data_IF_486274407498
#
_entry.id   IF_486274407498
#
_cell.length_a   1.000
_cell.length_b   1.000
_cell.length_c   1.000
_cell.angle_alpha   90.00
_cell.angle_beta   90.00
_cell.angle_gamma   90.00
#
_symmetry.space_group_name_H-M   'P 1'
#
loop_
_entity.id
_entity.type
_entity.pdbx_description
1 polymer ?
#
# COMPACT_ATOMS: atom_id res chain seq x y z
N UNK A 1 9.36 -6.88 12.09
CA UNK A 1 8.02 -5.65 12.21
C UNK A 1 7.49 -6.22 12.44
N UNK A 2 6.25 -6.97 11.89
CA UNK A 2 5.16 -7.40 12.02
C UNK A 2 5.12 -7.84 13.85
N UNK A 3 5.99 -8.85 14.17
CA UNK A 3 6.08 -9.23 15.65
C UNK A 3 6.44 -8.30 16.19
N UNK A 4 6.63 -7.25 16.53
CA UNK A 4 7.16 -6.11 17.37
C UNK A 4 5.75 -5.61 17.34
N UNK A 5 4.64 -5.58 16.28
CA UNK A 5 3.84 -4.62 16.57
C UNK A 5 2.29 -5.37 16.50
N UNK A 6 2.80 -7.00 16.95
CA UNK A 6 1.67 -8.06 16.65
C UNK A 6 0.99 -7.88 16.06
N UNK A 7 1.38 -7.96 14.38
CA UNK A 7 -0.23 -7.48 13.49
C UNK A 7 -0.49 -9.27 13.19
N UNK A 8 -1.53 -9.08 12.82
CA UNK A 8 -2.45 -10.38 12.46
C UNK A 8 -1.96 -10.88 10.85
N UNK A 9 -1.24 -10.29 10.45
CA UNK A 9 -1.15 -10.34 8.51
C UNK A 9 0.95 -10.30 9.03
N UNK A 10 1.10 -10.73 7.57
CA UNK A 10 2.42 -10.17 6.94
C UNK A 10 2.67 -9.30 6.86
N UNK A 11 3.94 -8.90 7.01
CA UNK A 11 4.50 -7.61 6.06
C UNK A 11 5.65 -8.19 5.02
N UNK A 12 5.18 -8.13 4.00
CA UNK A 12 6.04 -7.61 2.75
C UNK A 12 6.94 -6.60 2.56
N UNK A 13 8.02 -7.59 2.13
CA UNK A 13 9.78 -6.31 1.52
C UNK A 13 9.41 -6.06 0.12
N UNK A 14 9.52 -5.24 -0.26
CA UNK A 14 9.44 -4.91 -1.71
C UNK A 14 11.25 -3.80 -1.70
N UNK A 15 11.83 -4.77 -1.21
CA UNK A 15 13.33 -3.82 -1.26
C UNK A 15 14.08 -3.37 -2.66
N UNK A 16 13.98 -4.38 -3.43
CA UNK A 16 14.22 -4.12 -4.83
C UNK A 16 13.30 -3.22 -5.67
N UNK A 17 12.16 -2.65 -4.93
CA UNK A 17 11.15 -2.28 -5.98
C UNK A 17 10.32 -3.01 -7.41
N UNK A 18 10.63 -4.11 -7.13
CA UNK A 18 10.14 -5.26 -8.23
C UNK A 18 8.38 -5.21 -8.28
N UNK A 19 8.05 -4.81 -6.92
CA UNK A 19 6.12 -5.02 -7.28
C UNK A 19 6.10 -3.54 -7.80
N UNK A 20 6.79 -2.27 -6.68
CA UNK A 20 6.82 -0.92 -7.39
C UNK A 20 6.58 -0.15 -8.49
N UNK A 21 8.06 -1.06 -9.21
CA UNK A 21 7.74 -0.96 -10.66
C UNK A 21 6.89 -2.07 -11.71
N UNK A 22 6.14 -3.20 -11.17
CA UNK A 22 5.63 -4.16 -12.07
C UNK A 22 3.87 -3.32 -12.05
N UNK A 23 3.91 -2.48 -11.10
CA UNK A 23 2.37 -1.92 -10.79
C UNK A 23 2.58 -0.31 -10.87
N UNK A 24 3.19 -0.19 -11.53
CA UNK A 24 3.81 1.13 -11.49
C UNK A 24 3.56 2.26 -10.59
N UNK A 25 3.66 1.95 -9.47
CA UNK A 25 3.29 2.75 -8.03
C UNK A 25 3.91 4.36 -8.39
N UNK A 26 3.42 4.60 -7.38
CA UNK A 26 3.52 6.11 -7.99
C UNK A 26 4.63 6.25 -6.27
N UNK A 27 6.10 6.94 -6.50
CA UNK A 27 7.47 7.42 -6.09
C UNK A 27 7.26 8.82 -5.58
N UNK A 28 8.50 9.52 -4.67
CA UNK A 28 9.27 9.89 -4.18
C UNK A 28 10.21 10.58 -3.69
N UNK A 29 11.13 11.25 -3.64
CA UNK A 29 12.53 10.93 -2.84
C UNK A 29 12.47 12.07 -2.08
N UNK A 30 13.13 11.40 -0.83
CA UNK A 30 13.36 12.09 0.59
C UNK A 30 14.38 11.78 0.96
N UNK A 31 15.36 12.51 1.70
CA UNK A 31 16.60 12.45 2.44
C UNK A 31 17.67 11.32 1.17
N UNK A 32 17.47 11.89 0.15
CA UNK A 32 17.87 11.23 -0.81
C UNK A 32 17.99 9.41 -1.46
N UNK A 33 16.83 9.05 -0.94
CA UNK A 33 16.00 7.97 -0.83
C UNK A 33 14.44 7.82 -1.65
N UNK A 34 14.82 6.87 -2.37
CA UNK A 34 13.40 6.90 -3.31
C UNK A 34 12.50 5.79 -2.15
N UNK A 35 11.04 6.75 -1.87
CA UNK A 35 9.89 5.64 -1.68
C UNK A 35 8.91 5.67 -2.05
N UNK A 36 8.29 4.85 -2.23
CA UNK A 36 6.43 4.73 -2.08
C UNK A 36 5.48 5.12 -1.59
N UNK A 37 4.84 5.80 -2.53
CA UNK A 37 3.82 6.86 -1.83
C UNK A 37 3.05 6.22 -0.90
N UNK A 38 2.19 6.22 0.19
CA UNK A 38 0.89 5.83 0.19
C UNK A 38 -0.14 5.42 -0.88
N UNK A 39 -0.34 4.16 -1.08
CA UNK A 39 -1.44 3.49 -1.53
C UNK A 39 -2.32 2.53 -1.19
N UNK A 40 -3.49 2.40 -1.27
CA UNK A 40 -4.47 1.03 -0.79
C UNK A 40 -5.16 0.84 -1.94
N UNK A 41 -5.18 -0.95 -2.28
CA UNK A 41 -5.39 -1.53 -3.02
C UNK A 41 -6.19 -2.43 -2.25
N UNK A 42 -7.23 -2.87 -3.31
CA UNK A 42 -8.02 -3.91 -3.16
C UNK A 42 -7.41 -5.21 -3.82
N UNK A 43 -7.35 -6.30 -4.11
CA UNK A 43 -7.15 -7.63 -4.64
C UNK A 43 -7.74 -8.29 -4.36
N UNK A 44 -8.45 -9.02 -5.33
CA UNK A 44 -9.42 -10.18 -5.78
C UNK A 44 -8.76 -11.40 -6.65
N UNK A 45 -8.71 -12.16 -6.41
CA UNK A 45 -8.13 -13.57 -7.08
C UNK A 45 -7.44 -13.08 -8.12
N UNK A 46 -6.42 -12.40 -7.95
CA UNK A 46 -4.71 -11.75 -8.21
C UNK A 46 -5.55 -10.64 -9.26
N UNK A 47 -6.52 -10.18 -9.51
CA UNK A 47 -6.91 -9.09 -10.06
C UNK A 47 -7.28 -7.62 -9.00
N UNK A 48 -6.47 -6.40 -9.55
CA UNK A 48 -6.78 -5.42 -8.52
C UNK A 48 -7.80 -4.75 -8.69
N UNK A 49 -9.44 -5.01 -7.84
CA UNK A 49 -10.49 -4.37 -8.14
C UNK A 49 -10.83 -2.78 -7.65
N UNK A 50 -9.91 -2.39 -6.75
CA UNK A 50 -10.23 -0.82 -6.25
C UNK A 50 -8.83 -0.45 -5.82
N UNK A 51 -8.43 0.88 -6.39
CA UNK A 51 -7.11 1.32 -5.61
C UNK A 51 -7.66 3.06 -4.96
N UNK A 52 -7.13 3.15 -4.00
CA UNK A 52 -7.68 4.42 -3.93
C UNK A 52 -6.00 5.29 -3.52
N UNK A 53 -5.90 6.02 -4.27
CA UNK A 53 -4.19 6.86 -4.53
C UNK A 53 -5.01 8.61 -4.62
N UNK A 54 -4.69 9.86 -4.26
CA UNK A 54 -3.62 9.96 -2.96
C UNK A 54 -4.38 9.69 -1.98
N UNK A 55 -4.12 8.85 -0.90
CA UNK A 55 -4.57 8.92 0.61
C UNK A 55 -4.23 10.02 0.90
N UNK A 56 -5.83 10.77 1.83
CA UNK A 56 -5.10 12.35 2.47
C UNK A 56 -6.60 12.25 2.90
N UNK A 57 -7.13 12.25 4.61
CA UNK A 57 -5.95 12.51 5.47
C UNK A 57 -5.02 11.06 5.78
N UNK A 58 -3.93 11.22 6.25
CA UNK A 58 -3.52 9.68 6.06
C UNK A 58 -3.37 8.85 6.56
N UNK A 59 -4.93 8.68 7.32
CA UNK A 59 -5.35 7.58 8.46
C UNK A 59 -6.70 7.28 8.31
N UNK A 60 -7.43 8.07 6.65
CA UNK A 60 -8.31 7.55 6.21
C UNK A 60 -8.76 6.20 5.75
N UNK A 61 -7.67 5.50 4.77
CA UNK A 61 -7.69 4.25 4.16
C UNK A 61 -8.80 3.29 4.83
N UNK A 62 -8.91 2.75 5.93
CA UNK A 62 -9.29 2.12 6.82
C UNK A 62 -11.04 2.05 6.26
N UNK A 63 -11.29 3.46 6.58
CA UNK A 63 -12.88 3.41 6.47
C UNK A 63 -13.04 3.86 5.19
N UNK A 64 -12.30 3.71 4.10
CA UNK A 64 -12.63 3.65 2.60
C UNK A 64 -12.38 2.28 2.31
N UNK A 65 -11.38 1.09 3.08
CA UNK A 65 -11.49 0.03 2.41
C UNK A 65 -12.79 -0.79 2.83
N UNK A 66 -13.50 -0.28 3.68
CA UNK A 66 -14.59 -1.04 4.79
C UNK A 66 -16.10 -0.25 3.32
N UNK A 67 -15.92 0.42 3.08
CA UNK A 67 -17.49 0.95 2.12
C UNK A 67 -17.38 0.41 0.96
N UNK A 68 -15.89 0.09 0.55
CA UNK A 68 -15.42 -1.08 -0.91
C UNK A 68 -16.12 -2.34 -0.55
N UNK A 69 -15.88 -2.98 0.78
CA UNK A 69 -16.47 -4.21 0.94
C UNK A 69 -17.72 -4.72 1.37
N UNK A 70 -19.03 -3.39 1.08
CA UNK A 70 -20.29 -3.69 1.35
C UNK A 70 -21.07 -4.37 0.33
#
# INVERSE_FOLDING_TARGET
MAERLHLPFPVLSDANFEFCEAMRLPTFVAADMRLVKRVTMIANKGEVASVHYPVFPSDSDATWVISQLS
#
